data_IF_903104349605
#
_entry.id   IF_903104349605
#
_cell.length_a   1.000
_cell.length_b   1.000
_cell.length_c   1.000
_cell.angle_alpha   90.00
_cell.angle_beta   90.00
_cell.angle_gamma   90.00
#
_symmetry.space_group_name_H-M   'P 1'
#
loop_
_entity.id
_entity.type
_entity.pdbx_description
1 polymer ?
#
# COMPACT_ATOMS: atom_id res chain seq x y z
N UNK A 1 -16.88 -34.38 0.35
CA UNK A 1 -17.54 -34.79 1.73
C UNK A 1 -16.26 -33.99 2.72
N UNK A 2 -15.24 -34.36 2.30
CA UNK A 2 -13.63 -34.03 2.81
C UNK A 2 -13.46 -32.93 2.95
N UNK A 3 -13.87 -31.94 1.08
CA UNK A 3 -13.50 -30.46 1.07
C UNK A 3 -14.04 -29.95 2.15
N UNK A 4 -15.97 -30.05 2.39
CA UNK A 4 -16.96 -29.47 3.45
C UNK A 4 -16.50 -29.57 4.46
N UNK A 5 -15.86 -30.56 5.01
CA UNK A 5 -15.17 -31.42 6.32
C UNK A 5 -13.58 -30.09 6.84
N UNK A 6 -13.17 -29.85 6.20
CA UNK A 6 -12.09 -28.93 5.96
C UNK A 6 -12.15 -27.17 5.87
N UNK A 7 -13.79 -26.99 5.22
CA UNK A 7 -13.99 -25.89 5.22
C UNK A 7 -14.91 -25.24 6.96
N UNK A 8 -15.91 -26.28 6.98
CA UNK A 8 -16.52 -26.06 8.57
C UNK A 8 -15.46 -26.26 9.22
N UNK A 9 -14.55 -26.66 9.14
CA UNK A 9 -13.29 -26.71 10.55
C UNK A 9 -12.24 -25.36 10.87
N UNK A 10 -12.00 -24.21 8.99
CA UNK A 10 -12.11 -23.59 9.25
C UNK A 10 -13.19 -22.50 9.95
N UNK A 11 -14.02 -22.17 9.42
CA UNK A 11 -15.12 -21.93 10.05
C UNK A 11 -15.18 -22.18 11.47
N UNK A 12 -14.98 -23.11 12.02
CA UNK A 12 -14.66 -23.15 13.70
C UNK A 12 -13.56 -23.01 14.65
N UNK A 13 -13.12 -22.35 13.86
CA UNK A 13 -11.44 -21.04 14.19
C UNK A 13 -12.12 -20.01 14.16
N UNK A 14 -13.63 -19.49 13.96
CA UNK A 14 -13.34 -18.06 14.01
C UNK A 14 -12.58 -17.18 14.89
N UNK A 15 -11.43 -16.89 14.25
CA UNK A 15 -10.79 -15.86 14.91
C UNK A 15 -11.78 -14.48 15.14
N UNK A 16 -12.01 -14.61 16.53
CA UNK A 16 -12.75 -12.94 17.16
C UNK A 16 -12.42 -11.80 16.73
N UNK A 17 -12.52 -11.52 15.27
CA UNK A 17 -11.83 -9.94 14.71
C UNK A 17 -12.62 -8.65 16.16
N UNK A 18 -11.41 -8.35 16.77
CA UNK A 18 -11.64 -7.06 17.40
C UNK A 18 -12.51 -5.84 16.89
N UNK A 19 -13.09 -5.82 17.69
CA UNK A 19 -13.95 -4.58 17.13
C UNK A 19 -12.84 -3.16 16.86
N UNK A 20 -12.12 -3.12 17.17
CA UNK A 20 -11.44 -1.78 17.37
C UNK A 20 -9.50 -1.62 16.17
N UNK A 21 -10.01 -2.69 15.68
CA UNK A 21 -9.23 -3.50 14.86
C UNK A 21 -9.53 -2.72 13.35
N UNK A 22 -9.58 -1.80 12.63
CA UNK A 22 -10.16 -1.48 11.46
C UNK A 22 -9.85 -2.99 10.36
N UNK A 23 -10.83 -2.96 9.34
CA UNK A 23 -10.75 -3.77 8.17
C UNK A 23 -10.35 -2.84 6.91
N UNK A 24 -9.33 -3.33 6.14
CA UNK A 24 -9.98 -2.72 4.51
C UNK A 24 -10.80 -3.06 3.89
N UNK A 25 -10.72 -2.44 2.98
CA UNK A 25 -11.93 -2.30 2.16
C UNK A 25 -11.65 -4.08 1.13
N UNK A 26 -10.51 -4.39 1.24
CA UNK A 26 -10.37 -5.76 0.34
C UNK A 26 -10.39 -7.04 1.36
N UNK A 27 -10.78 -6.64 3.16
CA UNK A 27 -10.37 -7.76 3.95
C UNK A 27 -11.81 -8.95 3.79
N UNK A 28 -12.94 -8.20 2.86
CA UNK A 28 -13.53 -9.56 2.89
C UNK A 28 -13.30 -10.47 1.18
N UNK A 29 -12.21 -9.76 0.35
CA UNK A 29 -12.33 -10.25 -0.68
C UNK A 29 -10.72 -11.27 -0.49
N UNK A 30 -9.88 -10.25 0.75
CA UNK A 30 -8.90 -11.23 1.23
C UNK A 30 -9.25 -13.10 1.48
N UNK A 31 -10.27 -12.87 2.83
CA UNK A 31 -10.98 -14.12 3.21
C UNK A 31 -11.08 -14.86 2.09
N UNK A 32 -11.61 -14.92 1.00
CA UNK A 32 -12.99 -15.29 -0.14
C UNK A 32 -11.48 -15.89 -0.54
N UNK A 33 -10.35 -14.94 -0.94
CA UNK A 33 -9.14 -15.37 -1.71
C UNK A 33 -8.71 -16.85 -1.10
N UNK A 34 -8.91 -17.22 0.21
CA UNK A 34 -7.60 -17.85 1.34
C UNK A 34 -6.85 -16.97 2.17
N UNK A 35 -7.32 -15.58 2.50
CA UNK A 35 -6.30 -15.66 4.09
C UNK A 35 -6.72 -16.18 4.72
N UNK A 36 -5.71 -16.89 5.72
CA UNK A 36 -5.54 -18.06 6.56
C UNK A 36 -5.16 -16.97 7.97
N UNK A 37 -4.74 -16.13 8.36
CA UNK A 37 -3.94 -15.60 8.91
C UNK A 37 -3.22 -14.11 8.89
N UNK A 38 -3.96 -13.38 9.64
CA UNK A 38 -3.31 -11.80 10.01
C UNK A 38 -2.83 -11.57 11.20
N UNK A 39 -2.44 -9.97 11.05
CA UNK A 39 -1.64 -9.17 11.60
C UNK A 39 -2.11 -7.78 12.30
N UNK A 40 -1.60 -7.40 12.98
CA UNK A 40 -1.72 -5.73 13.40
C UNK A 40 -1.12 -4.83 13.08
N UNK A 41 -1.29 -3.94 11.78
CA UNK A 41 -0.35 -2.66 11.47
C UNK A 41 -1.48 -1.50 11.21
N UNK A 42 -0.57 -0.64 11.65
CA UNK A 42 -1.33 0.73 11.87
C UNK A 42 -2.67 0.61 12.67
N UNK A 43 -3.12 -0.06 13.41
CA UNK A 43 -4.24 -0.29 13.74
C UNK A 43 -5.47 -0.80 12.78
N UNK A 44 -5.30 -1.59 12.20
CA UNK A 44 -5.79 -2.80 10.57
C UNK A 44 -5.20 -3.80 10.76
N UNK A 45 -6.03 -4.91 9.82
CA UNK A 45 -6.32 -6.00 9.77
C UNK A 45 -4.55 -6.12 8.83
N UNK A 46 -4.02 -7.19 8.65
CA UNK A 46 -3.10 -7.29 6.69
C UNK A 46 -3.00 -8.62 6.90
N UNK A 47 -2.91 -9.60 5.82
CA UNK A 47 -3.19 -10.67 5.73
C UNK A 47 -1.65 -11.22 6.08
N UNK A 48 -1.18 -12.25 6.89
CA UNK A 48 -0.03 -12.75 6.75
C UNK A 48 0.31 -14.23 6.14
N UNK A 49 -0.48 -14.82 5.84
CA UNK A 49 -0.66 -16.17 5.74
C UNK A 49 -1.49 -16.44 4.10
N UNK A 50 -1.66 -17.14 3.43
CA UNK A 50 -2.18 -17.63 1.88
C UNK A 50 -2.01 -18.91 2.12
N UNK A 51 -1.68 -19.69 3.05
CA UNK A 51 -1.25 -21.12 3.38
C UNK A 51 0.22 -21.33 2.80
N UNK A 52 0.58 -22.14 2.14
CA UNK A 52 1.98 -22.62 1.78
C UNK A 52 2.88 -21.10 1.58
N UNK A 53 3.77 -21.17 2.35
CA UNK A 53 4.87 -19.78 1.85
C UNK A 53 5.89 -19.93 1.04
N UNK A 54 6.31 -20.85 0.89
CA UNK A 54 7.08 -21.39 -0.20
C UNK A 54 6.29 -21.35 -1.11
N UNK A 55 5.82 -21.65 -1.73
CA UNK A 55 4.67 -21.54 -3.13
C UNK A 55 4.55 -20.06 -3.26
N UNK A 56 4.13 -19.05 -2.44
CA UNK A 56 3.87 -17.46 -2.59
C UNK A 56 5.32 -16.94 -2.68
N UNK A 57 6.02 -17.60 -1.99
CA UNK A 57 7.40 -16.40 -2.37
C UNK A 57 8.04 -16.74 -3.84
N UNK A 58 7.56 -17.97 -4.48
CA UNK A 58 7.61 -18.87 -5.72
C UNK A 58 6.79 -18.36 -6.94
N UNK A 59 5.79 -18.00 -5.97
CA UNK A 59 4.47 -16.67 -6.95
C UNK A 59 5.04 -14.92 -7.24
N UNK A 60 5.70 -14.83 -5.86
CA UNK A 60 5.92 -13.38 -6.21
C UNK A 60 7.15 -13.25 -6.89
N UNK A 61 8.16 -14.64 -7.54
CA UNK A 61 9.42 -14.00 -7.66
C UNK A 61 9.26 -14.70 -9.36
N UNK A 62 8.01 -15.79 -9.65
CA UNK A 62 7.84 -16.11 -10.62
C UNK A 62 7.19 -15.52 -11.82
N UNK A 63 5.99 -15.09 -11.12
CA UNK A 63 4.53 -14.53 -11.51
C UNK A 63 4.20 -13.22 -11.26
N UNK A 64 3.60 -13.14 -10.48
CA UNK A 64 2.76 -11.63 -9.62
C UNK A 64 1.93 -12.21 -8.94
N UNK A 65 2.10 -11.59 -7.08
CA UNK A 65 1.19 -11.15 -6.56
C UNK A 65 0.57 -9.89 -6.05
N UNK A 66 -0.99 -10.38 -5.76
CA UNK A 66 -1.99 -9.07 -5.16
C UNK A 66 -1.67 -8.86 -3.72
N UNK A 67 -1.46 -8.20 -3.11
CA UNK A 67 -1.19 -8.03 -1.58
C UNK A 67 -2.17 -6.76 -1.32
N UNK A 68 -3.37 -7.14 -0.36
CA UNK A 68 -3.51 -5.64 0.79
C UNK A 68 -2.90 -5.11 1.38
N UNK A 69 -2.36 -3.80 1.03
CA UNK A 69 -1.47 -2.97 1.91
C UNK A 69 -2.31 -1.83 2.54
N UNK A 70 -3.49 -2.13 2.63
CA UNK A 70 -4.34 -0.76 3.01
C UNK A 70 -3.59 -0.36 4.19
N UNK A 71 -3.29 -1.05 5.27
CA UNK A 71 -2.54 -0.89 6.65
C UNK A 71 -1.59 0.34 6.20
N UNK A 72 -0.73 0.77 4.77
CA UNK A 72 -0.16 1.79 5.27
C UNK A 72 -1.09 3.11 4.48
N UNK A 73 -1.44 3.67 5.43
CA UNK A 73 -2.46 4.26 5.58
C UNK A 73 -1.74 6.08 5.18
N UNK A 74 -3.06 6.77 4.54
CA UNK A 74 -2.14 7.68 4.13
C UNK A 74 -2.39 8.90 5.03
N UNK A 75 -1.79 9.33 4.88
CA UNK A 75 -1.78 11.18 5.55
C UNK A 75 -1.86 12.48 4.21
N UNK A 76 -2.60 12.90 4.55
CA UNK A 76 -3.13 13.67 3.42
C UNK A 76 -2.33 15.13 3.61
N UNK A 77 -1.85 16.08 3.23
CA UNK A 77 -1.38 17.21 4.18
C UNK A 77 -1.65 18.32 2.77
N UNK A 78 -2.42 19.56 2.58
CA UNK A 78 -3.14 20.30 1.77
C UNK A 78 -2.66 21.76 2.32
N UNK A 79 -2.27 22.90 1.94
CA UNK A 79 -2.94 23.94 2.07
C UNK A 79 -1.35 24.98 1.49
N UNK A 80 -1.63 26.51 1.62
CA UNK A 80 -0.26 27.62 1.33
C UNK A 80 1.01 27.06 1.39
N UNK A 81 1.03 26.18 3.21
CA UNK A 81 2.34 25.75 3.56
C UNK A 81 2.80 24.42 3.29
N UNK A 82 1.74 23.74 2.56
CA UNK A 82 2.16 22.56 2.98
C UNK A 82 3.24 21.47 2.36
N UNK A 83 3.90 22.34 1.30
CA UNK A 83 5.53 22.24 1.02
C UNK A 83 6.72 22.12 1.69
N UNK A 84 6.58 23.35 2.73
CA UNK A 84 6.76 23.41 3.35
C UNK A 84 7.36 22.48 4.80
N UNK A 85 5.93 22.38 5.31
CA UNK A 85 5.45 21.83 6.33
C UNK A 85 6.12 20.15 6.07
N UNK A 86 5.69 19.68 4.80
CA UNK A 86 6.31 18.00 4.77
C UNK A 86 8.10 18.43 4.99
N UNK A 87 8.60 19.48 4.47
CA UNK A 87 10.26 19.33 4.46
C UNK A 87 10.47 19.89 5.90
N UNK A 88 9.81 19.93 6.54
CA UNK A 88 9.98 20.28 7.81
C UNK A 88 9.84 18.85 8.62
N UNK A 89 9.34 17.89 8.16
CA UNK A 89 9.14 16.85 8.92
C UNK A 89 10.50 15.79 8.46
N UNK A 90 10.95 15.54 7.09
CA UNK A 90 11.96 15.21 6.72
C UNK A 90 13.34 15.35 6.69
N UNK A 91 14.34 15.07 6.91
CA UNK A 91 15.81 15.43 6.75
C UNK A 91 15.89 15.28 5.38
N UNK A 92 15.07 14.70 4.27
CA UNK A 92 15.26 14.58 3.24
C UNK A 92 14.84 15.93 2.24
N UNK A 93 16.11 16.33 1.27
CA UNK A 93 15.70 17.89 0.28
C UNK A 93 14.72 17.15 -0.29
N UNK A 94 13.25 17.63 -0.67
CA UNK A 94 12.18 17.61 -1.27
C UNK A 94 12.68 18.75 -2.31
N UNK A 95 13.23 20.26 -2.39
CA UNK A 95 13.44 20.69 -3.41
C UNK A 95 13.13 20.63 -4.98
N UNK A 96 13.53 18.92 -5.13
CA UNK A 96 14.01 18.42 -6.81
C UNK A 96 12.61 17.47 -6.84
N UNK A 97 11.39 17.19 -5.86
CA UNK A 97 10.46 16.40 -5.97
C UNK A 97 9.30 17.30 -6.86
N UNK A 98 9.09 16.54 -8.12
CA UNK A 98 8.47 17.38 -9.23
C UNK A 98 7.02 16.46 -8.61
N UNK A 99 6.00 17.27 -9.09
CA UNK A 99 4.55 17.03 -8.78
C UNK A 99 4.56 15.43 -10.04
N UNK A 100 3.50 14.64 -9.16
CA UNK A 100 3.66 13.14 -10.37
C UNK A 100 5.16 12.20 -9.67
N UNK A 101 5.82 12.45 -9.08
CA UNK A 101 7.20 11.97 -8.23
C UNK A 101 6.71 11.23 -6.71
N UNK A 102 6.96 10.17 -6.72
CA UNK A 102 7.23 10.11 -5.27
C UNK A 102 8.59 9.75 -4.84
N UNK A 103 9.15 9.92 -3.42
CA UNK A 103 9.87 10.04 -2.50
C UNK A 103 9.73 8.86 -1.21
N UNK A 104 10.92 7.87 -1.07
CA UNK A 104 10.90 7.43 0.08
C UNK A 104 12.15 8.48 0.95
N UNK A 105 11.21 8.60 1.88
CA UNK A 105 11.41 9.79 3.12
C UNK A 105 11.46 9.03 4.26
N UNK A 106 12.49 9.76 5.52
CA UNK A 106 12.25 9.25 6.59
C UNK A 106 11.79 10.27 7.72
N UNK A 107 10.54 10.12 8.75
CA UNK A 107 9.99 11.06 9.55
C UNK A 107 10.46 10.83 10.46
N UNK A 108 11.67 11.88 11.67
CA UNK A 108 12.37 11.94 12.29
C UNK A 108 11.89 13.07 13.85
N UNK A 109 12.16 12.11 14.87
CA UNK A 109 12.15 13.62 16.07
C UNK A 109 13.04 13.99 16.04
N UNK A 110 13.06 15.03 17.26
CA UNK A 110 14.45 15.97 17.55
C UNK A 110 15.74 15.47 17.81
N UNK A 111 15.75 14.14 18.06
CA UNK A 111 17.13 13.07 18.37
C UNK A 111 17.38 12.45 17.07
N UNK A 112 16.54 13.01 15.91
CA UNK A 112 17.25 12.41 14.96
C UNK A 112 16.63 10.22 14.61
N UNK A 113 15.58 10.25 15.84
CA UNK A 113 15.71 8.94 15.89
C UNK A 113 14.00 8.58 14.94
N UNK A 114 14.12 7.92 14.06
CA UNK A 114 13.37 7.61 13.04
C UNK A 114 11.74 6.87 13.22
N UNK A 115 10.76 7.87 13.29
CA UNK A 115 9.08 7.89 13.84
C UNK A 115 8.70 6.88 13.11
N UNK A 116 8.69 7.21 10.87
CA UNK A 116 7.82 6.30 9.95
C UNK A 116 8.99 5.98 8.57
N UNK A 117 9.03 5.76 7.90
CA UNK A 117 9.71 5.83 6.86
C UNK A 117 8.66 5.38 5.51
N UNK A 118 7.76 6.36 5.38
CA UNK A 118 6.50 6.64 4.28
C UNK A 118 7.77 6.64 2.61
N UNK A 119 6.49 6.49 1.35
CA UNK A 119 6.42 6.90 0.40
C UNK A 119 5.61 8.34 0.71
N UNK A 120 6.18 9.21 -0.03
CA UNK A 120 5.90 10.36 -0.05
C UNK A 120 5.38 10.66 -1.35
N UNK A 121 4.33 11.11 -2.10
CA UNK A 121 3.52 10.95 -3.47
C UNK A 121 2.87 13.16 -3.22
N UNK A 122 4.10 13.30 -4.42
CA UNK A 122 3.53 15.14 -4.32
C UNK A 122 2.57 15.02 -5.27
N UNK A 123 1.42 15.78 -5.24
CA UNK A 123 0.03 15.46 -6.15
C UNK A 123 -0.21 16.64 -7.00
N UNK A 124 0.64 17.56 -5.98
CA UNK A 124 0.26 19.18 -6.60
C UNK A 124 1.47 19.90 -6.05
N UNK A 125 1.31 21.11 -6.56
CA UNK A 125 2.41 21.99 -5.85
C UNK A 125 2.47 22.20 -3.93
N UNK A 126 1.36 22.03 -3.50
CA UNK A 126 0.97 22.06 -2.06
C UNK A 126 0.08 20.73 -1.52
N UNK A 127 -0.22 19.90 -2.32
CA UNK A 127 -0.51 18.80 -1.85
C UNK A 127 0.48 17.53 -1.85
N UNK A 128 0.02 16.62 -0.43
CA UNK A 128 1.26 15.17 -0.63
C UNK A 128 0.28 14.19 0.20
N UNK A 129 1.15 13.00 0.05
CA UNK A 129 0.46 11.87 0.26
C UNK A 129 1.55 11.46 0.74
N UNK A 130 1.62 10.64 2.56
CA UNK A 130 2.31 10.01 2.80
C UNK A 130 1.77 8.82 3.17
N UNK A 131 2.43 7.97 2.53
CA UNK A 131 2.07 5.72 2.85
C UNK A 131 2.48 5.27 3.48
N UNK A 132 2.31 5.24 4.72
CA UNK A 132 2.65 5.00 6.03
C UNK A 132 3.45 3.33 6.07
N UNK A 133 4.34 3.47 7.05
CA UNK A 133 4.80 2.60 7.45
C UNK A 133 3.88 2.64 8.84
N UNK A 134 4.33 1.24 10.08
CA UNK A 134 3.87 0.90 10.66
C UNK A 134 3.97 2.05 12.36
N UNK A 135 3.12 3.15 12.12
CA UNK A 135 3.01 4.54 13.27
C UNK A 135 2.10 5.72 13.34
N UNK A 136 1.65 6.07 14.27
CA UNK A 136 0.62 6.99 14.51
C UNK A 136 1.22 8.31 13.42
N UNK A 137 1.45 8.36 12.61
CA UNK A 137 2.52 9.74 11.74
C UNK A 137 1.36 11.07 11.64
N UNK A 138 -0.29 10.63 11.43
CA UNK A 138 -0.97 11.61 11.10
C UNK A 138 -0.71 12.12 12.52
N UNK A 139 -1.27 11.69 13.62
CA UNK A 139 -1.23 12.76 15.38
C UNK A 139 0.18 13.49 15.48
N UNK A 140 1.35 12.79 15.22
CA UNK A 140 2.24 13.39 15.03
C UNK A 140 2.03 14.56 14.19
N UNK A 141 2.19 14.48 12.94
CA UNK A 141 2.33 15.38 11.70
C UNK A 141 0.92 16.91 12.35
N UNK A 142 -0.14 15.96 12.88
CA UNK A 142 -1.39 17.25 13.47
C UNK A 142 -0.39 17.85 14.57
N UNK A 143 0.64 17.50 15.44
CA UNK A 143 0.79 17.59 16.61
C UNK A 143 1.56 18.97 16.52
N UNK A 144 2.78 18.53 15.26
CA UNK A 144 4.03 19.53 14.77
C UNK A 144 3.22 20.70 14.30
N UNK A 145 2.13 20.56 13.68
CA UNK A 145 1.36 21.79 12.59
C UNK A 145 1.22 22.86 13.79
N UNK A 146 -0.13 22.34 14.91
CA UNK A 146 -0.04 23.26 15.99
C UNK A 146 0.78 24.19 16.37
N UNK A 147 2.38 24.25 16.65
CA UNK A 147 3.23 24.96 16.91
C UNK A 147 4.05 25.27 15.90
N UNK A 148 3.55 24.92 14.61
CA UNK A 148 4.44 25.58 13.53
C UNK A 148 4.01 26.82 12.60
N UNK A 149 2.65 27.33 12.76
CA UNK A 149 2.35 28.47 12.47
C UNK A 149 2.28 28.73 11.06
N UNK A 150 2.08 27.34 10.46
CA UNK A 150 2.00 27.27 9.02
C UNK A 150 0.36 26.98 8.93
N UNK A 151 -0.43 27.34 7.51
CA UNK A 151 -1.48 26.97 7.27
C UNK A 151 -1.36 26.17 6.49
N UNK A 152 -2.10 24.42 7.02
CA UNK A 152 -1.92 23.31 6.33
C UNK A 152 -2.94 23.05 7.02
N UNK A 153 -3.81 21.62 6.44
CA UNK A 153 -5.05 20.71 6.85
C UNK A 153 -4.17 19.61 6.85
N UNK A 154 -4.21 18.64 7.50
CA UNK A 154 -3.94 17.67 7.63
C UNK A 154 -5.06 16.56 8.01
N UNK A 155 -5.21 15.35 7.27
CA UNK A 155 -6.25 14.39 7.49
C UNK A 155 -5.77 12.57 7.03
N UNK A 156 -6.33 12.14 7.29
CA UNK A 156 -6.48 10.95 6.22
C UNK A 156 -7.43 10.76 5.43
N UNK A 157 -7.33 10.53 4.13
CA UNK A 157 -8.07 10.50 3.18
C UNK A 157 -8.94 9.08 2.85
N UNK A 158 -9.93 8.70 2.07
CA UNK A 158 -10.53 7.46 1.78
C UNK A 158 -9.59 7.24 0.43
N UNK A 159 -8.21 6.15 0.69
CA UNK A 159 -7.34 6.17 -0.14
C UNK A 159 -6.73 4.82 0.66
N UNK A 160 -6.92 3.53 -0.39
CA UNK A 160 -6.47 2.32 0.07
C UNK A 160 -6.02 1.72 -1.01
N UNK A 161 -4.29 1.81 -0.32
CA UNK A 161 -3.49 0.95 -1.49
C UNK A 161 -3.81 -0.64 -1.88
N UNK A 162 -3.44 -1.47 -2.95
CA UNK A 162 -3.11 -2.19 -3.37
C UNK A 162 -1.79 -2.88 -3.57
N UNK A 163 -0.61 -3.77 -3.36
CA UNK A 163 0.45 -3.76 -4.25
C UNK A 163 0.39 -5.10 -4.71
N UNK A 164 0.15 -4.73 -6.46
CA UNK A 164 0.55 -6.02 -7.54
C UNK A 164 2.44 -5.91 -7.91
N UNK A 165 2.47 -7.32 -7.36
CA UNK A 165 3.98 -7.38 -7.64
C UNK A 165 4.66 -8.26 -8.45
N UNK A 166 5.27 -8.31 -8.80
CA UNK A 166 6.20 -9.41 -9.55
C UNK A 166 6.61 -9.19 -11.26
N UNK A 167 7.47 -10.46 -11.57
CA UNK A 167 7.60 -9.73 -13.06
C UNK A 167 6.40 -10.00 -14.42
N UNK A 168 5.44 -10.66 -13.87
CA UNK A 168 4.25 -10.69 -14.64
C UNK A 168 3.22 -9.01 -14.53
N UNK A 169 3.61 -8.44 -13.40
CA UNK A 169 2.87 -7.22 -12.84
C UNK A 169 3.08 -5.90 -14.02
N UNK A 170 3.73 -5.74 -15.14
CA UNK A 170 3.67 -5.53 -16.29
C UNK A 170 2.90 -5.56 -17.24
N UNK A 171 2.46 -6.99 -17.31
CA UNK A 171 1.85 -7.76 -18.47
C UNK A 171 -0.14 -7.31 -18.09
N UNK A 172 0.29 -7.88 -16.41
CA UNK A 172 -1.04 -7.50 -16.15
C UNK A 172 -1.84 -6.14 -15.83
N UNK A 173 -0.99 -4.74 -15.66
CA UNK A 173 -1.42 -3.55 -15.49
C UNK A 173 -1.47 -3.10 -17.27
N UNK A 174 -0.64 -3.80 -18.02
CA UNK A 174 -1.09 -3.10 -19.47
C UNK A 174 -2.49 -3.88 -20.19
N UNK A 175 -3.18 -5.23 -19.80
CA UNK A 175 -3.89 -5.61 -20.45
C UNK A 175 -5.06 -5.03 -19.54
N UNK A 176 -5.01 -4.08 -18.34
CA UNK A 176 -5.79 -3.44 -17.87
C UNK A 176 -6.14 -1.77 -17.94
N UNK A 177 -4.75 -1.40 -18.23
CA UNK A 177 -4.73 0.31 -18.74
C UNK A 177 -4.30 0.50 -19.95
N UNK A 178 -3.94 -0.32 -20.83
CA UNK A 178 -3.08 -0.28 -21.75
C UNK A 178 -1.68 0.48 -21.67
N UNK A 179 -0.98 0.68 -22.97
CA UNK A 179 -0.19 0.78 -23.20
C UNK A 179 0.70 2.77 -22.21
N UNK A 180 -0.43 3.31 -21.87
CA UNK A 180 -0.17 4.10 -21.08
C UNK A 180 0.54 3.75 -19.46
N UNK A 181 0.67 2.89 -18.94
CA UNK A 181 0.93 2.23 -17.90
C UNK A 181 2.66 2.00 -17.93
N UNK A 182 2.65 1.41 -19.15
CA UNK A 182 4.10 1.46 -19.74
C UNK A 182 5.09 2.53 -19.46
N UNK A 183 4.63 3.59 -19.78
CA UNK A 183 5.67 5.38 -19.10
C UNK A 183 5.60 5.61 -18.50
N UNK A 184 5.01 5.01 -17.30
CA UNK A 184 5.32 5.43 -15.63
C UNK A 184 6.47 4.93 -15.36
N UNK A 185 7.40 5.63 -14.95
CA UNK A 185 8.83 5.45 -14.43
C UNK A 185 8.82 5.09 -13.02
N UNK A 186 10.00 4.49 -12.78
CA UNK A 186 9.99 3.98 -11.38
C UNK A 186 10.25 5.29 -9.93
N UNK A 187 9.63 4.92 -9.32
CA UNK A 187 9.36 6.43 -8.49
C UNK A 187 8.47 7.57 -8.78
N UNK A 188 7.75 7.05 -9.62
CA UNK A 188 6.64 8.23 -10.38
C UNK A 188 4.98 7.40 -10.19
N UNK A 189 4.27 8.16 -10.14
CA UNK A 189 2.55 8.04 -10.41
C UNK A 189 1.75 8.41 -11.45
N UNK A 190 0.50 8.54 -11.50
CA UNK A 190 -0.08 8.83 -12.49
C UNK A 190 -2.10 8.53 -11.94
N UNK A 191 -2.38 9.33 -12.29
CA UNK A 191 -3.77 9.18 -12.37
C UNK A 191 -4.44 8.31 -13.38
N UNK A 192 -5.09 7.17 -13.21
CA UNK A 192 -5.93 6.24 -13.66
C UNK A 192 -7.32 6.22 -13.52
N UNK A 193 -8.10 5.33 -14.33
CA UNK A 193 -9.44 5.01 -14.07
C UNK A 193 -9.92 3.30 -14.77
N UNK A 194 -10.57 2.71 -13.23
CA UNK A 194 -10.88 1.26 -14.04
C UNK A 194 -12.35 1.47 -13.61
N UNK A 195 -12.88 1.21 -14.64
CA UNK A 195 -14.55 0.70 -14.68
C UNK A 195 -15.22 2.29 -13.98
N UNK A 196 -14.77 3.42 -13.62
CA UNK A 196 -15.03 4.10 -13.38
C UNK A 196 -14.33 4.54 -11.58
N UNK A 197 -13.64 3.49 -11.34
CA UNK A 197 -12.86 3.53 -9.84
C UNK A 197 -11.90 4.79 -10.39
N UNK A 198 -11.70 6.07 -9.59
CA UNK A 198 -10.29 6.52 -9.68
C UNK A 198 -9.47 5.93 -8.77
N UNK A 199 -8.51 5.91 -9.39
CA UNK A 199 -7.10 5.24 -8.86
C UNK A 199 -5.85 6.13 -9.52
N UNK A 200 -5.15 6.32 -8.63
CA UNK A 200 -3.58 6.59 -8.44
C UNK A 200 -2.59 5.36 -8.40
N UNK A 201 -1.91 5.07 -9.27
CA UNK A 201 -0.99 4.07 -9.87
C UNK A 201 0.14 4.92 -9.62
N UNK A 202 1.05 3.87 -8.71
CA UNK A 202 3.18 4.47 -8.70
C UNK A 202 3.66 3.10 -9.42
N UNK A 203 4.53 3.36 -9.03
CA UNK A 203 5.65 2.45 -9.87
C UNK A 203 6.49 2.48 -8.30
N UNK A 204 6.46 1.75 -7.59
CA UNK A 204 6.59 1.56 -6.71
C UNK A 204 6.24 0.28 -5.73
N UNK A 205 7.16 -0.48 -4.56
CA UNK A 205 6.52 -1.73 -4.06
C UNK A 205 7.94 -2.00 -2.81
N UNK A 206 7.58 -3.12 -2.07
CA UNK A 206 8.32 -3.09 -1.19
C UNK A 206 9.02 -4.91 -1.36
N UNK A 207 9.34 -5.13 -2.50
CA UNK A 207 9.54 -6.84 -2.70
C UNK A 207 10.78 -6.85 -3.51
N UNK A 208 11.34 -5.61 -4.56
CA UNK A 208 12.45 -5.88 -5.26
C UNK A 208 12.39 -6.70 -6.41
N UNK A 209 10.49 -6.65 -7.06
CA UNK A 209 10.65 -7.20 -8.19
C UNK A 209 9.67 -5.73 -8.72
N UNK A 210 9.66 -6.03 -10.04
CA UNK A 210 8.90 -5.26 -10.53
C UNK A 210 7.04 -5.08 -10.04
N UNK A 211 7.38 -3.88 -10.04
CA UNK A 211 5.50 -3.59 -9.21
C UNK A 211 5.11 -2.59 -9.51
N UNK A 212 3.81 -2.52 -8.70
CA UNK A 212 2.85 -0.90 -8.67
C UNK A 212 2.41 -0.87 -7.36
N UNK A 213 1.69 0.17 -6.92
CA UNK A 213 1.01 0.09 -5.93
C UNK A 213 0.07 1.14 -6.83
N UNK A 214 -1.28 1.00 -6.05
CA UNK A 214 -3.02 1.25 -6.85
C UNK A 214 -3.51 1.19 -5.63
N UNK A 215 -3.88 2.86 -5.90
CA UNK A 215 -4.29 3.83 -4.77
C UNK A 215 -5.94 3.62 -5.06
N UNK A 216 -6.96 3.05 -4.37
CA UNK A 216 -7.80 3.26 -4.54
C UNK A 216 -8.60 4.78 -3.64
N UNK A 217 -9.00 5.52 -4.44
CA UNK A 217 -9.73 6.82 -3.97
C UNK A 217 -11.20 6.73 -3.82
N UNK A 218 -12.07 5.15 -3.57
CA UNK A 218 -13.51 5.11 -3.16
C UNK A 218 -13.44 3.94 -2.41
N UNK A 219 -12.87 3.69 -1.26
CA UNK A 219 -13.02 2.34 -0.23
C UNK A 219 -14.16 1.63 -0.20
N UNK A 220 -15.35 1.89 -1.17
CA UNK A 220 -16.79 1.59 -1.17
C UNK A 220 -16.49 -0.13 -2.13
N UNK A 221 -15.55 0.62 -3.01
CA UNK A 221 -15.56 -0.20 -4.02
C UNK A 221 -14.34 -1.06 -4.30
N UNK A 222 -13.69 -1.36 -3.33
CA UNK A 222 -12.61 -2.34 -2.64
C UNK A 222 -12.49 -3.72 -3.12
N UNK A 223 -13.86 -4.58 -2.65
CA UNK A 223 -13.84 -5.82 -3.70
C UNK A 223 -14.09 -5.99 -4.65
N UNK A 224 -15.03 -5.10 -5.45
CA UNK A 224 -14.66 -4.85 -7.11
C UNK A 224 -13.36 -4.77 -7.89
N UNK A 225 -12.52 -3.81 -6.83
CA UNK A 225 -10.93 -3.16 -7.78
C UNK A 225 -10.33 -4.61 -7.51
N UNK A 226 -10.45 -5.16 -6.12
CA UNK A 226 -9.72 -6.67 -6.25
C UNK A 226 -10.33 -7.79 -7.26
N UNK A 227 -11.61 -7.99 -7.16
CA UNK A 227 -11.98 -9.28 -8.24
C UNK A 227 -11.20 -8.59 -9.76
N UNK A 228 -11.48 -7.14 -10.13
CA UNK A 228 -10.71 -7.01 -11.49
C UNK A 228 -9.23 -7.21 -11.42
N UNK A 229 -8.46 -7.03 -10.65
CA UNK A 229 -7.10 -7.07 -10.50
C UNK A 229 -7.09 -8.76 -10.83
N UNK A 230 -7.41 -9.58 -10.15
CA UNK A 230 -7.20 -10.92 -10.09
C UNK A 230 -7.62 -11.92 -11.15
N UNK A 231 -8.65 -11.09 -11.65
CA UNK A 231 -9.42 -12.01 -13.39
C UNK A 231 -8.48 -11.58 -14.20
N UNK A 232 -7.90 -10.11 -14.39
CA UNK A 232 -6.92 -9.69 -15.55
C UNK A 232 -6.04 -10.48 -15.21
N UNK A 233 -5.14 -10.50 -13.87
CA UNK A 233 -4.31 -11.49 -13.69
C UNK A 233 -4.10 -13.23 -14.00
N UNK A 234 -5.23 -13.71 -14.13
CA UNK A 234 -5.61 -15.47 -13.73
C UNK A 234 -4.35 -15.71 -14.86
N UNK A 235 -4.60 -15.15 -16.56
CA UNK A 235 -3.80 -15.89 -17.37
C UNK A 235 -2.27 -15.73 -16.86
N UNK A 236 -2.03 -14.80 -16.19
CA UNK A 236 -0.18 -14.62 -16.05
C UNK A 236 -0.28 -15.51 -14.81
N UNK A 237 -1.10 -15.88 -14.25
CA UNK A 237 -0.75 -16.64 -12.92
C UNK A 237 -0.33 -15.50 -11.64
N UNK A 238 -1.24 -14.68 -11.65
CA UNK A 238 -1.43 -13.73 -10.19
C UNK A 238 -2.12 -14.76 -9.39
N UNK A 239 -1.70 -14.92 -8.21
CA UNK A 239 -2.28 -15.38 -6.83
C UNK A 239 -2.26 -14.06 -6.00
N UNK A 240 -2.90 -14.57 -5.07
CA UNK A 240 -3.18 -13.65 -3.37
C UNK A 240 -1.74 -13.81 -2.88
N UNK A 241 -1.14 -12.85 -1.99
CA UNK A 241 -0.07 -13.07 -1.12
C UNK A 241 -0.24 -11.78 -0.26
N UNK A 242 0.96 -11.78 0.35
CA UNK A 242 1.41 -10.98 1.36
C UNK A 242 2.75 -10.45 1.00
N UNK A 243 3.56 -9.27 2.02
CA UNK A 243 4.38 -8.48 1.63
C UNK A 243 5.42 -9.44 2.30
N UNK A 244 6.39 -10.01 1.57
CA UNK A 244 7.81 -10.96 1.81
C UNK A 244 8.74 -10.06 2.34
N UNK A 245 9.08 -10.63 3.47
CA UNK A 245 9.93 -10.44 4.42
C UNK A 245 11.30 -10.74 4.09
N UNK A 246 11.55 -11.97 3.14
CA UNK A 246 12.82 -12.53 2.46
C UNK A 246 13.02 -11.79 1.69
N UNK A 247 11.92 -11.91 0.21
CA UNK A 247 12.24 -11.18 -0.50
C UNK A 247 13.03 -9.70 -0.59
N UNK A 248 12.69 -9.09 0.76
CA UNK A 248 12.72 -7.32 0.71
C UNK A 248 14.47 -7.39 0.98
N UNK A 249 14.91 -8.61 2.09
CA UNK A 249 15.79 -8.87 2.61
C UNK A 249 17.04 -9.28 1.46
N UNK A 250 16.74 -10.24 0.28
CA UNK A 250 17.70 -10.43 -0.90
C UNK A 250 17.86 -9.59 -1.97
N UNK A 251 17.06 -8.31 -1.94
CA UNK A 251 16.94 -7.13 -2.33
C UNK A 251 17.92 -5.97 -1.84
N UNK A 252 17.99 -6.27 -0.64
CA UNK A 252 18.68 -5.11 0.37
C UNK A 252 17.56 -4.05 0.99
N UNK A 253 16.61 -4.13 0.91
CA UNK A 253 15.45 -3.17 1.29
C UNK A 253 15.48 -3.21 2.74
N UNK A 254 15.69 -1.69 3.56
CA UNK A 254 15.17 -1.34 4.48
C UNK A 254 14.20 -1.91 5.20
N UNK A 255 13.83 -1.63 6.57
CA UNK A 255 12.71 -1.29 7.21
C UNK A 255 13.15 -1.13 8.50
N UNK A 256 12.14 -0.02 8.72
CA UNK A 256 12.72 1.14 10.20
C UNK A 256 12.11 0.22 11.25
N UNK A 257 11.69 -0.79 11.15
CA UNK A 257 11.83 -2.14 12.65
C UNK A 257 12.69 -3.34 12.63
N UNK A 258 13.35 -2.84 11.65
CA UNK A 258 15.18 -3.79 11.43
C UNK A 258 16.01 -3.44 12.53
#
# INVERSE_FOLDING_TARGET
>A
TAIMAIENKNQSKAFGFGTQIRKSPYFEATLRWGAAGFSVYNHMYIPRDFGDPEQNFWNLVNSATLSDVAVERQVEITGPDAAKFVQMLTPRNLSNCAVGQCKYVLITNAQGGILNDPILLRLAENHFWLSLADSDILLWAQGVAVTSGMDVEICEPDVSPLQLQGPKSGEIMQSLFGDKINELRYYWFADFELDGMPLIISRTGWSSELGYEIYLRDGSRGDELWERLMEAGQPFGLQPGHTSAIRRIEGGMLSYHA
#
